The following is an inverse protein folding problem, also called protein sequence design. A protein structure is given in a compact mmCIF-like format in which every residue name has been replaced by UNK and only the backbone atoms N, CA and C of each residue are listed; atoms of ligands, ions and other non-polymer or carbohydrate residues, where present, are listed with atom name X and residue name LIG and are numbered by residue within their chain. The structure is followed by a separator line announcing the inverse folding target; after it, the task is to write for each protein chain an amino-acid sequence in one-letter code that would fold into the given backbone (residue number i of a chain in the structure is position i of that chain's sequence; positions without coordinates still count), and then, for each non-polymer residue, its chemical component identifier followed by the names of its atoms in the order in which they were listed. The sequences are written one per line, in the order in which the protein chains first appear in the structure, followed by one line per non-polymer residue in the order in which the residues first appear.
data_IF_200318907441
#
_entry.id   IF_200318907441
#
_cell.length_a   1.000
_cell.length_b   1.000
_cell.length_c   1.000
_cell.angle_alpha   90.00
_cell.angle_beta   90.00
_cell.angle_gamma   90.00
#
_symmetry.space_group_name_H-M   'P 1'
#
loop_
_entity.id
_entity.type
_entity.pdbx_description
1 polymer ?
#
# COMPACT_ATOMS: atom_id res chain seq x y z
N UNK A 1 8.54 0.91 -15.48
CA UNK A 1 9.06 0.33 -14.42
C UNK A 1 8.36 -0.54 -13.58
N UNK A 2 8.52 -1.76 -13.00
CA UNK A 2 7.50 -2.42 -12.04
C UNK A 2 8.88 -2.69 -10.64
N UNK A 3 7.99 -1.99 -9.23
CA UNK A 3 8.00 -2.05 -8.33
C UNK A 3 7.55 -3.87 -7.50
N UNK A 4 8.52 -4.45 -7.12
CA UNK A 4 7.89 -5.57 -6.52
C UNK A 4 7.50 -5.65 -5.63
N UNK A 5 6.21 -5.60 -4.88
CA UNK A 5 5.97 -5.56 -3.25
C UNK A 5 5.09 -4.38 -2.80
N UNK A 6 4.37 -3.94 -2.27
CA UNK A 6 3.78 -2.29 -1.87
C UNK A 6 3.91 -2.46 -0.21
N UNK A 7 4.90 -2.74 0.18
CA UNK A 7 5.34 -2.54 1.41
C UNK A 7 6.01 -1.14 1.64
N UNK A 8 6.09 -0.49 2.80
CA UNK A 8 6.80 1.19 2.41
C UNK A 8 7.98 1.03 2.27
N UNK A 9 9.19 0.38 2.03
CA UNK A 9 9.71 0.83 1.23
C UNK A 9 9.49 0.61 -0.66
N UNK A 10 8.31 -0.20 -1.14
CA UNK A 10 8.17 -0.45 -2.39
C UNK A 10 7.96 1.02 -2.56
N UNK A 11 6.42 1.35 -1.60
CA UNK A 11 5.88 2.23 -2.11
C UNK A 11 6.52 3.60 -2.33
N UNK A 12 7.27 3.93 -1.19
CA UNK A 12 8.60 4.92 -1.35
C UNK A 12 9.18 5.03 -2.61
N UNK A 13 9.73 4.10 -3.07
CA UNK A 13 10.24 3.51 -4.22
C UNK A 13 9.58 3.77 -5.36
N UNK A 14 8.52 3.70 -5.50
CA UNK A 14 7.42 4.16 -6.65
C UNK A 14 7.22 5.18 -6.65
N UNK A 15 7.12 5.92 -5.58
CA UNK A 15 6.73 7.89 -5.39
C UNK A 15 8.72 8.02 -6.31
N UNK A 16 9.40 7.74 -5.64
CA UNK A 16 10.67 8.62 -5.88
C UNK A 16 10.85 8.35 -7.64
N UNK A 17 10.68 6.93 -7.97
CA UNK A 17 10.36 6.66 -9.48
C UNK A 17 9.73 7.52 -9.97
N UNK A 18 8.62 8.02 -10.07
CA UNK A 18 7.83 8.78 -10.46
C UNK A 18 8.13 10.60 -10.12
N UNK A 19 8.62 11.00 -9.10
CA UNK A 19 8.77 12.15 -8.90
C UNK A 19 9.83 12.24 -9.76
N UNK A 20 11.44 11.34 -10.36
CA UNK A 20 12.09 11.05 -11.07
C UNK A 20 11.88 11.01 -12.40
N UNK A 21 10.51 11.22 -13.17
CA UNK A 21 10.22 11.25 -14.38
C UNK A 21 10.43 9.99 -15.12
N UNK A 22 10.12 8.97 -14.12
CA UNK A 22 9.88 7.50 -15.16
C UNK A 22 8.58 7.65 -15.76
N UNK A 23 8.27 7.20 -17.17
CA UNK A 23 7.49 7.57 -18.16
C UNK A 23 6.36 6.45 -18.08
N UNK A 24 6.48 5.88 -16.75
CA UNK A 24 5.21 4.59 -16.31
C UNK A 24 5.82 3.84 -15.05
N UNK A 25 4.99 3.86 -14.24
CA UNK A 25 5.58 3.62 -12.80
C UNK A 25 4.36 2.41 -12.59
N UNK A 26 4.40 0.86 -12.01
CA UNK A 26 3.63 -0.52 -11.83
C UNK A 26 4.34 -0.56 -10.60
N UNK A 27 3.02 -0.91 -9.64
CA UNK A 27 3.32 -1.40 -8.08
C UNK A 27 2.81 -2.37 -8.22
N UNK A 28 3.54 -3.82 -8.04
CA UNK A 28 2.84 -5.18 -7.49
C UNK A 28 2.48 -5.46 -6.25
N UNK A 29 1.44 -5.35 -5.99
CA UNK A 29 0.31 -5.62 -4.78
C UNK A 29 0.25 -7.32 -4.57
N UNK A 30 0.87 -8.29 -3.79
CA UNK A 30 1.06 -9.19 -3.55
C UNK A 30 -0.34 -9.41 -2.39
N UNK A 31 -0.24 -8.39 -1.48
CA UNK A 31 -1.43 -9.09 -0.43
C UNK A 31 -1.40 -7.41 0.14
N UNK A 32 -2.99 -7.51 0.42
CA UNK A 32 -3.65 -6.23 0.43
C UNK A 32 -3.06 -5.87 2.08
N UNK A 33 -2.35 -5.06 2.37
CA UNK A 33 -2.00 -4.45 3.54
C UNK A 33 -2.67 -2.89 4.00
N UNK A 34 -2.59 -2.81 5.19
CA UNK A 34 -2.66 -1.49 5.77
C UNK A 34 -2.30 -0.47 5.59
N UNK A 35 -2.39 0.78 5.25
CA UNK A 35 -1.40 2.39 5.22
C UNK A 35 -1.72 2.95 6.18
N UNK A 36 -0.42 3.49 6.27
CA UNK A 36 -0.78 4.73 7.50
C UNK A 36 -0.03 5.46 7.07
N UNK A 37 -0.28 7.04 7.44
CA UNK A 37 0.40 8.03 6.82
C UNK A 37 0.87 8.51 7.62
N UNK A 38 2.53 8.88 7.43
CA UNK A 38 3.71 9.26 7.79
C UNK A 38 3.08 10.83 8.90
N UNK A 39 2.42 11.50 8.35
CA UNK A 39 2.01 12.65 9.41
C UNK A 39 0.04 12.72 8.63
N UNK A 40 -0.20 13.16 9.29
CA UNK A 40 -2.11 13.82 9.32
C UNK A 40 -1.93 15.18 9.55
N UNK A 41 -2.20 15.90 8.57
CA UNK A 41 -2.96 17.31 8.96
C UNK A 41 -1.36 17.93 9.55
N UNK A 42 -0.38 17.55 9.52
CA UNK A 42 0.85 18.17 9.97
C UNK A 42 0.66 17.95 11.37
N UNK A 43 0.31 16.71 11.85
CA UNK A 43 0.94 16.53 12.73
C UNK A 43 1.60 14.85 12.68
N UNK A 44 2.35 14.54 13.37
CA UNK A 44 3.06 12.80 12.76
C UNK A 44 1.24 11.25 13.43
N UNK A 45 1.75 10.66 12.64
CA UNK A 45 0.89 10.03 12.49
C UNK A 45 0.51 8.62 13.31
N UNK A 46 2.02 8.86 13.89
CA UNK A 46 2.35 7.78 15.14
C UNK A 46 2.20 8.14 16.22
N UNK A 47 1.66 9.83 16.92
CA UNK A 47 1.32 10.01 17.79
C UNK A 47 0.65 9.76 18.73
N UNK A 48 -0.80 8.98 18.74
CA UNK A 48 -1.87 8.23 19.02
C UNK A 48 -1.42 7.09 19.14
N UNK A 49 0.25 6.20 18.64
CA UNK A 49 -0.03 4.99 18.74
C UNK A 49 0.42 4.61 20.16
N UNK A 50 1.28 5.19 21.34
CA UNK A 50 1.89 5.01 22.47
C UNK A 50 0.67 4.88 23.38
N UNK A 51 -0.83 5.61 23.04
CA UNK A 51 -1.62 5.55 23.51
C UNK A 51 -2.79 4.12 23.16
N UNK A 52 -3.12 3.65 22.01
CA UNK A 52 -3.54 2.86 21.23
C UNK A 52 -3.22 1.40 21.66
N UNK A 53 -1.69 1.63 21.73
CA UNK A 53 -1.26 0.23 22.42
C UNK A 53 -1.94 -0.16 23.79
N UNK A 54 -2.41 0.72 24.69
CA UNK A 54 -3.52 0.37 25.57
C UNK A 54 -4.94 0.15 25.88
N UNK A 55 -5.06 0.36 24.41
CA UNK A 55 -6.80 -0.57 24.35
C UNK A 55 -6.73 -2.20 23.43
N UNK A 56 -7.72 -2.29 23.69
CA UNK A 56 -8.06 -3.91 22.69
C UNK A 56 -7.86 -3.78 21.16
N UNK A 57 -7.04 -4.69 21.20
CA UNK A 57 -6.36 -4.59 19.14
C UNK A 57 -8.11 -4.38 18.60
N UNK A 58 -8.89 -4.78 18.57
CA UNK A 58 -10.40 -4.74 18.15
C UNK A 58 -10.55 -3.64 17.64
N UNK A 59 -11.02 -2.62 19.48
CA UNK A 59 -11.23 -1.51 18.78
C UNK A 59 -10.05 -0.40 18.57
N UNK A 60 -8.43 -0.48 18.26
CA UNK A 60 -7.27 0.21 17.49
C UNK A 60 -7.47 -0.40 16.08
N UNK A 61 -8.22 -1.34 15.39
CA UNK A 61 -8.36 -1.83 14.07
C UNK A 61 -9.52 -0.80 13.95
N UNK A 62 -10.49 -0.86 14.63
CA UNK A 62 -12.04 0.19 14.07
C UNK A 62 -11.35 1.56 13.98
N UNK A 63 -10.73 2.05 14.88
CA UNK A 63 -9.96 3.35 14.90
C UNK A 63 -9.19 3.70 13.66
N UNK A 64 -8.11 2.59 13.06
CA UNK A 64 -7.23 2.57 12.19
C UNK A 64 -8.40 3.01 11.29
N UNK A 65 -9.03 1.82 10.71
CA UNK A 65 -9.40 1.91 9.89
C UNK A 65 -10.45 2.92 9.36
N UNK A 66 -11.19 3.04 10.49
CA UNK A 66 -12.09 4.93 10.27
C UNK A 66 -10.66 6.21 9.83
N UNK A 67 -9.77 6.26 10.84
CA UNK A 67 -8.52 7.39 9.96
C UNK A 67 -8.38 6.86 8.60
N UNK A 68 -7.78 5.84 8.13
CA UNK A 68 -7.55 5.36 6.84
C UNK A 68 -9.04 5.74 6.01
N UNK A 69 -10.49 5.93 6.01
CA UNK A 69 -11.26 6.00 5.34
C UNK A 69 -11.26 7.72 5.13
N UNK A 70 -10.56 8.52 6.22
CA UNK A 70 -10.72 9.95 6.53
C UNK A 70 -9.45 10.43 5.39
N UNK A 71 -8.82 9.77 5.73
CA UNK A 71 -7.14 10.47 4.83
C UNK A 71 -6.75 9.95 3.78
N UNK A 72 -7.19 8.11 3.73
CA UNK A 72 -6.61 7.74 2.38
C UNK A 72 -7.60 7.83 1.15
N UNK A 73 -8.84 8.20 0.83
CA UNK A 73 -10.14 7.51 0.35
C UNK A 73 -9.42 6.00 0.22
N UNK A 74 -10.39 5.77 -0.58
CA UNK A 74 -10.75 4.28 -1.18
C UNK A 74 -9.78 4.03 -2.51
N UNK A 75 -8.15 3.73 -2.35
CA UNK A 75 -7.68 2.75 -3.38
C UNK A 75 -8.40 2.06 -4.29
N UNK A 76 -8.97 1.28 -3.37
CA UNK A 76 -9.63 -0.11 -4.31
C UNK A 76 -9.88 0.23 -6.12
N UNK A 77 -10.26 1.57 -6.12
CA UNK A 77 -10.61 1.74 -7.64
C UNK A 77 -9.06 1.96 -8.73
N UNK A 78 -8.45 2.13 -8.10
CA UNK A 78 -6.84 2.29 -8.03
C UNK A 78 -5.86 0.95 -8.57
N UNK A 79 -6.46 -0.17 -7.85
CA UNK A 79 -5.76 -1.52 -7.90
C UNK A 79 -5.04 -1.68 -6.82
N UNK A 80 -5.55 -1.00 -5.81
CA UNK A 80 -4.92 -1.15 -4.04
C UNK A 80 -6.38 -1.39 -3.29
N UNK A 81 -6.23 -2.86 -3.28
CA UNK A 81 -7.55 -3.00 -2.75
C UNK A 81 -7.25 -3.21 -1.30
N UNK A 82 -8.39 -2.65 -0.50
CA UNK A 82 -8.19 -2.53 0.96
C UNK A 82 -8.07 -3.47 1.95
N UNK A 83 -7.31 -3.84 2.84
CA UNK A 83 -7.10 -5.26 3.20
C UNK A 83 -8.85 -5.04 4.07
N UNK A 84 -8.89 -6.72 4.43
CA UNK A 84 -10.35 -6.91 5.50
C UNK A 84 -9.74 -7.07 6.72
N UNK A 85 -8.65 -7.01 7.25
CA UNK A 85 -7.89 -7.81 8.23
C UNK A 85 -7.22 -5.78 8.52
N UNK A 86 -7.84 -5.93 10.16
CA UNK A 86 -7.36 -4.49 10.81
C UNK A 86 -5.50 -4.87 10.97
N UNK A 87 -5.08 -3.27 11.20
CA UNK A 87 -3.34 -3.64 11.12
C UNK A 87 -2.66 -4.12 12.27
N UNK A 88 -3.55 -4.23 13.41
CA UNK A 88 -3.29 -5.05 14.80
C UNK A 88 -3.69 -6.59 14.88
N UNK A 89 -4.41 -6.73 13.90
CA UNK A 89 -5.15 -8.00 13.98
C UNK A 89 -4.09 -9.17 12.67
N UNK A 90 -3.34 -7.87 11.35
CA UNK A 90 -2.72 -8.56 10.83
C UNK A 90 -1.27 -8.74 10.91
N UNK A 91 -0.94 -7.92 12.17
CA UNK A 91 0.43 -8.08 13.18
C UNK A 91 0.30 -9.71 13.74
N UNK A 92 -0.84 -9.68 14.33
CA UNK A 92 -0.80 -10.97 15.52
C UNK A 92 -0.78 -12.08 14.53
N UNK A 93 -1.90 -12.23 13.66
CA UNK A 93 -2.36 -13.40 12.53
C UNK A 93 -0.99 -13.60 11.52
N UNK A 94 -0.50 -12.94 11.03
CA UNK A 94 0.21 -12.78 9.83
C UNK A 94 1.63 -11.89 9.68
N UNK A 95 2.08 -11.52 10.93
CA UNK A 95 3.02 -10.91 11.25
C UNK A 95 3.45 -9.59 9.74
N UNK A 96 2.33 -9.53 9.23
CA UNK A 96 2.11 -7.96 8.24
C UNK A 96 2.19 -6.68 8.82
N UNK A 97 3.27 -6.00 9.46
CA UNK A 97 3.22 -4.67 9.20
C UNK A 97 2.56 -3.60 8.45
N UNK A 98 1.58 -3.08 8.92
CA UNK A 98 0.95 -1.75 8.08
C UNK A 98 2.56 -0.53 7.20
N UNK A 99 1.81 -0.38 6.16
CA UNK A 99 2.93 0.06 5.45
C UNK A 99 2.83 1.68 6.25
N UNK A 100 3.81 2.28 5.81
CA UNK A 100 3.64 3.76 6.31
C UNK A 100 4.11 4.77 5.60
N UNK A 101 3.78 5.79 4.64
CA UNK A 101 3.80 6.51 3.84
C UNK A 101 3.83 8.23 3.96
N UNK A 102 4.53 8.83 3.00
CA UNK A 102 3.59 10.11 2.95
C UNK A 102 2.44 10.24 1.79
N UNK A 103 1.91 11.93 2.43
CA UNK A 103 0.45 11.56 1.55
C UNK A 103 0.40 11.87 0.00
N UNK A 104 2.00 12.06 -0.67
CA UNK A 104 2.16 12.24 -2.30
C UNK A 104 2.45 11.10 -2.39
N UNK A 105 2.32 9.91 -1.78
CA UNK A 105 2.25 8.39 -2.50
C UNK A 105 0.56 8.08 -2.94
N UNK A 106 0.05 8.83 -1.96
CA UNK A 106 -1.60 8.31 -1.81
C UNK A 106 -2.01 9.10 -3.38
N UNK A 107 -1.27 10.58 -3.51
CA UNK A 107 -1.31 11.55 -4.51
C UNK A 107 -1.45 10.95 -5.77
N UNK A 108 0.18 10.04 -5.97
CA UNK A 108 0.62 9.41 -7.13
C UNK A 108 -0.04 7.85 -7.30
N UNK A 109 -0.77 7.59 -6.51
CA UNK A 109 -1.30 6.38 -6.94
C UNK A 109 -2.88 6.77 -7.46
N UNK A 110 -3.79 7.82 -6.70
CA UNK A 110 -4.93 8.39 -7.28
C UNK A 110 -4.84 9.26 -8.05
N UNK A 111 -3.74 10.16 -8.23
CA UNK A 111 -3.24 10.72 -9.82
C UNK A 111 -2.93 9.83 -10.88
N UNK A 112 -3.00 8.41 -10.56
CA UNK A 112 -2.18 7.64 -12.12
C UNK A 112 -1.03 7.45 -12.64
N UNK A 113 0.35 8.27 -11.55
CA UNK A 113 1.42 8.10 -11.36
C UNK A 113 1.58 6.93 -11.61
N UNK A 114 1.50 5.77 -10.53
CA UNK A 114 2.04 5.19 -9.90
C UNK A 114 0.64 3.86 -9.96
N UNK A 115 0.58 3.17 -10.88
CA UNK A 115 -0.48 2.01 -11.16
C UNK A 115 -0.24 0.45 -10.76
N UNK A 116 -1.04 0.56 -9.77
CA UNK A 116 -1.52 -0.83 -8.63
C UNK A 116 -1.13 -2.14 -10.04
N UNK A 117 -1.15 -3.16 -9.74
CA UNK A 117 -1.28 -4.15 -10.61
C UNK A 117 -1.13 -5.80 -9.64
N UNK A 118 -1.57 -6.82 -10.07
CA UNK A 118 -1.37 -7.93 -9.61
C UNK A 118 0.14 -8.37 -8.82
N UNK A 119 0.40 -9.50 -8.51
CA UNK A 119 1.82 -10.07 -7.98
C UNK A 119 2.38 -10.52 -9.04
N UNK A 120 3.34 -10.11 -9.21
CA UNK A 120 4.47 -10.85 -10.16
C UNK A 120 4.80 -12.18 -9.56
N UNK A 121 4.43 -13.30 -10.54
CA UNK A 121 4.40 -14.84 -10.54
C UNK A 121 5.62 -15.29 -11.01
N UNK A 122 6.27 -14.40 -11.79
CA UNK A 122 7.26 -14.79 -13.23
C UNK A 122 7.82 -14.12 -13.84
N UNK A 123 8.95 -14.28 -14.52
CA UNK A 123 9.80 -13.38 -15.40
C UNK A 123 9.97 -14.23 -16.77
N UNK A 124 9.63 -13.23 -17.76
CA UNK A 124 9.66 -14.26 -19.38
C UNK A 124 10.87 -13.21 -20.01
N UNK A 125 11.69 -13.18 -20.27
CA UNK A 125 12.85 -12.45 -20.74
C UNK A 125 13.19 -10.79 -20.33
N UNK A 126 12.49 -10.23 -20.98
CA UNK A 126 12.07 -9.03 -20.83
C UNK A 126 10.60 -8.54 -20.31
N UNK A 127 10.09 -9.35 -20.01
CA UNK A 127 8.85 -9.24 -19.43
C UNK A 127 8.13 -9.72 -18.22
N UNK A 128 7.21 -9.27 -18.12
CA UNK A 128 6.80 -9.52 -16.27
C UNK A 128 5.33 -10.53 -16.53
N UNK A 129 5.58 -11.58 -15.48
CA UNK A 129 3.81 -12.41 -15.45
C UNK A 129 3.67 -12.05 -14.47
N UNK A 130 2.27 -11.36 -14.51
CA UNK A 130 1.10 -11.15 -12.95
C UNK A 130 0.34 -11.90 -13.01
N UNK A 131 0.17 -12.58 -11.53
CA UNK A 131 -1.61 -13.19 -11.15
C UNK A 131 -2.35 -13.01 -11.86
N UNK A 132 -3.36 -13.74 -12.54
CA UNK A 132 -4.29 -13.42 -12.89
C UNK A 132 -4.10 -13.41 -14.31
N UNK A 133 -3.20 -12.45 -14.89
CA UNK A 133 -2.72 -12.99 -16.60
C UNK A 133 -2.44 -13.88 -16.92
N UNK A 134 -3.20 -14.15 -17.89
CA UNK A 134 -2.70 -15.32 -19.14
C UNK A 134 -1.36 -15.33 -19.91
N UNK A 135 -0.56 -16.31 -19.59
CA UNK A 135 0.71 -15.96 -20.11
C UNK A 135 0.41 -15.28 -21.89
N UNK A 136 1.30 -14.75 -22.25
CA UNK A 136 1.30 -14.39 -23.28
C UNK A 136 1.44 -15.51 -24.79
N UNK A 137 -0.02 -16.19 -25.21
CA UNK A 137 0.04 -17.19 -26.05
C UNK A 137 1.55 -16.63 -27.43
N UNK A 138 2.75 -17.40 -27.10
CA UNK A 138 3.55 -17.66 -28.40
C UNK A 138 3.08 -17.81 -29.65
#
# INVERSE_FOLDING_TARGET
MLVAGAGTSGMEIAHQLAAGGARRVLLAVRTPLNILLWELNGLPGDLPVPLLLHLPDALVDRLLFALQRRTGGDLSAYGLPRPVEGAMASIRSRGVTPASVDAEVFEDISGGAIGCVSAVVGLDGDSVVLAGASPPTR
#
